data_IF_658895116179
#
_entry.id   IF_658895116179
#
_cell.length_a   1.000
_cell.length_b   1.000
_cell.length_c   1.000
_cell.angle_alpha   90.00
_cell.angle_beta   90.00
_cell.angle_gamma   90.00
#
_symmetry.space_group_name_H-M   'P 1'
#
loop_
_entity.id
_entity.type
_entity.pdbx_description
1 polymer ?
#
# COMPACT_ATOMS: atom_id res chain seq x y z
N UNK A 1 -11.29 11.62 -5.75
CA UNK A 1 -11.88 12.27 -4.64
C UNK A 1 -13.66 11.33 -4.74
N UNK A 2 -14.37 10.46 -3.66
CA UNK A 2 -15.77 10.39 -4.02
C UNK A 2 -16.32 10.96 -2.88
N UNK A 3 -17.52 11.63 -3.43
CA UNK A 3 -18.42 12.02 -2.23
C UNK A 3 -19.96 11.65 -2.92
N UNK A 4 -20.35 10.99 -1.14
CA UNK A 4 -21.15 9.75 -1.21
C UNK A 4 -22.44 10.04 0.03
N UNK A 5 -21.95 11.95 0.31
CA UNK A 5 -22.59 12.30 1.31
C UNK A 5 -23.96 12.70 1.07
N UNK A 6 -24.93 12.49 1.96
CA UNK A 6 -26.27 13.35 1.86
C UNK A 6 -27.17 11.85 0.94
N UNK A 7 -26.99 10.44 0.84
CA UNK A 7 -27.20 9.57 -0.52
C UNK A 7 -28.26 8.76 0.96
N UNK A 8 -29.13 8.11 0.02
CA UNK A 8 -29.57 6.85 1.31
C UNK A 8 -29.18 5.14 0.84
N UNK A 9 -27.72 5.39 1.09
CA UNK A 9 -26.78 4.09 0.85
C UNK A 9 -26.97 3.57 1.63
N UNK A 10 -26.91 1.83 1.57
CA UNK A 10 -26.89 0.98 2.54
C UNK A 10 -25.20 0.20 2.70
N UNK A 11 -24.45 0.12 1.72
CA UNK A 11 -23.32 -0.34 1.40
C UNK A 11 -22.82 0.26 0.50
N UNK A 12 -20.91 0.11 1.02
CA UNK A 12 -20.21 1.04 -0.29
C UNK A 12 -19.84 -0.21 -1.20
N UNK A 13 -19.75 0.31 -2.15
CA UNK A 13 -19.09 -0.45 -3.74
C UNK A 13 -17.81 -0.34 -3.78
N UNK A 14 -17.46 -1.48 -2.94
CA UNK A 14 -15.69 -1.65 -2.79
C UNK A 14 -15.11 -1.70 -4.33
N UNK A 15 -15.74 -2.42 -5.28
CA UNK A 15 -14.68 -2.42 -6.47
C UNK A 15 -14.17 -0.73 -6.97
N UNK A 16 -15.42 0.01 -7.03
CA UNK A 16 -15.31 1.19 -7.63
C UNK A 16 -14.89 2.06 -6.56
N UNK A 17 -13.96 1.87 -5.19
CA UNK A 17 -13.88 2.65 -4.87
C UNK A 17 -12.77 2.60 -4.24
N UNK A 18 -11.81 1.65 -4.95
CA UNK A 18 -10.54 0.90 -4.73
C UNK A 18 -9.45 1.99 -5.01
N UNK A 19 -9.65 2.74 -5.85
CA UNK A 19 -8.49 3.58 -5.91
C UNK A 19 -8.30 4.98 -5.90
N UNK A 20 -9.57 5.60 -5.18
CA UNK A 20 -10.16 6.82 -4.31
C UNK A 20 -9.00 7.02 -3.17
N UNK A 21 -8.27 8.69 -3.30
CA UNK A 21 -7.69 9.44 -2.56
C UNK A 21 -8.61 9.86 -1.37
N UNK A 22 -9.19 10.10 -1.72
CA UNK A 22 -10.56 10.82 -0.47
C UNK A 22 -12.00 10.38 -0.78
N UNK A 23 -12.57 10.01 0.39
CA UNK A 23 -13.90 9.33 0.56
C UNK A 23 -15.09 10.79 1.60
N UNK A 24 -15.48 10.66 1.20
CA UNK A 24 -16.43 11.27 1.68
C UNK A 24 -18.17 11.16 2.03
N UNK A 25 -18.44 10.60 3.02
CA UNK A 25 -19.76 10.17 3.41
C UNK A 25 -20.59 10.79 4.65
N UNK A 26 -20.83 11.96 4.68
CA UNK A 26 -21.13 12.83 5.80
C UNK A 26 -23.06 12.84 5.59
N UNK A 27 -23.42 13.00 6.66
CA UNK A 27 -25.29 12.98 6.91
C UNK A 27 -25.22 11.77 6.21
N UNK A 28 -25.35 10.56 6.00
CA UNK A 28 -25.54 9.23 5.39
C UNK A 28 -26.12 8.15 6.38
N UNK A 29 -27.11 8.54 6.68
CA UNK A 29 -27.41 7.71 8.24
C UNK A 29 -27.66 6.02 7.78
N UNK A 30 -28.26 5.89 6.27
CA UNK A 30 -28.34 4.78 6.25
C UNK A 30 -27.39 3.73 5.70
N UNK A 31 -26.11 3.82 5.93
CA UNK A 31 -24.86 3.66 5.74
C UNK A 31 -24.49 2.98 7.44
N UNK A 32 -24.44 1.86 7.93
CA UNK A 32 -24.34 1.37 9.28
C UNK A 32 -23.12 0.66 9.52
N UNK A 33 -23.03 -0.09 8.02
CA UNK A 33 -21.48 -1.05 8.19
C UNK A 33 -20.99 -0.70 7.28
N UNK A 34 -19.36 -0.20 7.93
CA UNK A 34 -18.36 -0.44 6.95
C UNK A 34 -17.29 -1.18 6.37
N UNK A 35 -17.14 -1.20 5.00
CA UNK A 35 -16.12 -2.35 4.50
C UNK A 35 -14.84 -2.39 5.18
N UNK A 36 -14.09 -3.46 4.92
CA UNK A 36 -12.68 -3.43 5.10
C UNK A 36 -11.86 -2.23 4.96
N UNK A 37 -10.95 -1.75 5.84
CA UNK A 37 -9.63 -0.94 5.65
C UNK A 37 -9.11 -1.13 3.94
N UNK A 38 -8.90 -2.25 3.98
CA UNK A 38 -7.98 -3.16 2.89
C UNK A 38 -8.73 -3.37 1.64
N UNK A 39 -10.02 -2.76 1.25
CA UNK A 39 -10.62 -2.45 -0.27
C UNK A 39 -10.19 -1.28 -0.50
N UNK A 40 -9.89 -0.34 0.32
CA UNK A 40 -9.15 1.01 -0.49
C UNK A 40 -7.70 1.00 -0.13
N UNK A 41 -7.31 1.22 -1.95
CA UNK A 41 -6.09 1.18 -2.04
C UNK A 41 -5.40 2.23 -1.90
N UNK A 42 -5.76 3.79 -1.91
CA UNK A 42 -4.73 4.82 -2.37
C UNK A 42 -5.64 5.53 -1.22
N UNK A 43 -6.32 5.33 -0.25
CA UNK A 43 -7.10 6.09 0.94
C UNK A 43 -6.01 6.84 1.41
N UNK A 44 -6.37 8.03 1.45
CA UNK A 44 -5.91 9.49 2.42
C UNK A 44 -6.20 10.02 3.73
N UNK A 45 -8.05 9.93 3.44
CA UNK A 45 -8.86 11.03 3.83
C UNK A 45 -10.07 10.10 3.75
N UNK A 46 -10.87 10.00 4.89
CA UNK A 46 -12.35 9.82 4.77
C UNK A 46 -12.82 10.37 5.97
N UNK A 47 -13.94 11.67 5.29
CA UNK A 47 -15.15 12.03 6.26
C UNK A 47 -16.45 10.77 6.71
N UNK A 48 -16.45 10.71 7.68
CA UNK A 48 -17.55 9.71 7.99
C UNK A 48 -19.00 10.09 9.09
N UNK A 49 -19.65 9.66 8.84
CA UNK A 49 -21.13 10.19 9.44
C UNK A 49 -20.82 9.81 11.09
N UNK A 50 -21.02 8.26 10.94
CA UNK A 50 -20.68 7.79 12.41
C UNK A 50 -19.22 7.46 12.47
N UNK A 51 -18.87 8.64 13.94
CA UNK A 51 -17.38 8.27 15.04
C UNK A 51 -17.40 6.47 14.79
N UNK A 52 -17.53 5.67 15.01
CA UNK A 52 -17.28 4.02 15.06
C UNK A 52 -16.75 3.99 13.91
N UNK A 53 -16.76 4.35 12.84
CA UNK A 53 -16.66 3.82 11.71
C UNK A 53 -15.26 3.95 11.35
N UNK A 54 -14.78 4.88 12.11
CA UNK A 54 -13.08 4.99 11.99
C UNK A 54 -12.55 3.80 12.82
N UNK A 55 -13.14 3.44 14.03
CA UNK A 55 -12.45 2.15 14.19
C UNK A 55 -12.07 1.04 13.33
N UNK A 56 -12.52 1.04 12.22
CA UNK A 56 -12.38 0.18 11.16
C UNK A 56 -10.81 0.78 10.55
N UNK A 57 -10.45 2.03 10.88
CA UNK A 57 -8.95 2.56 10.44
C UNK A 57 -7.84 2.28 11.36
N UNK A 58 -8.45 2.68 12.94
CA UNK A 58 -7.33 2.43 13.76
C UNK A 58 -7.37 1.33 14.52
N UNK A 59 -7.96 0.36 13.99
CA UNK A 59 -8.34 -1.23 15.01
C UNK A 59 -8.48 -1.95 13.52
N UNK A 60 -7.67 -1.98 12.16
CA UNK A 60 -8.04 -3.00 11.12
C UNK A 60 -8.01 -4.49 11.59
N UNK A 61 -7.56 -4.58 12.74
CA UNK A 61 -7.19 -6.21 13.09
C UNK A 61 -8.68 -6.72 13.71
N UNK A 62 -9.27 -5.66 14.87
CA UNK A 62 -10.69 -6.16 15.18
C UNK A 62 -11.70 -6.21 14.05
N UNK A 63 -11.89 -5.36 13.51
CA UNK A 63 -12.91 -4.57 12.38
C UNK A 63 -12.80 -6.18 11.21
N UNK A 64 -11.95 -6.23 10.67
CA UNK A 64 -11.51 -7.78 9.67
C UNK A 64 -10.41 -8.18 10.16
N UNK A 65 -10.21 -9.30 11.35
CA UNK A 65 -9.07 -10.27 11.29
C UNK A 65 -8.81 -11.28 9.96
N UNK A 66 -9.50 -11.48 9.14
CA UNK A 66 -8.81 -12.14 7.94
C UNK A 66 -8.37 -11.72 7.09
N UNK A 67 -8.54 -10.40 6.59
CA UNK A 67 -8.25 -9.27 5.56
C UNK A 67 -6.79 -8.67 6.37
N UNK A 68 -7.06 -8.46 7.62
CA UNK A 68 -5.65 -8.15 8.50
C UNK A 68 -4.91 -9.25 7.74
N UNK A 69 -4.98 -10.47 8.58
CA UNK A 69 -3.67 -11.67 8.58
C UNK A 69 -3.67 -11.86 6.69
N UNK A 70 -4.06 -11.68 6.41
CA UNK A 70 -3.90 -11.42 4.82
C UNK A 70 -3.17 -10.68 4.13
N UNK A 71 -3.09 -9.36 4.64
CA UNK A 71 -2.57 -8.09 4.28
C UNK A 71 -1.12 -8.26 5.36
N UNK A 72 -0.88 -8.90 6.57
CA UNK A 72 0.60 -8.79 6.82
C UNK A 72 1.05 -10.20 6.50
N UNK A 73 0.32 -11.51 5.83
CA UNK A 73 1.32 -12.01 5.19
C UNK A 73 1.82 -11.49 4.11
N UNK A 74 1.26 -10.75 3.34
CA UNK A 74 2.20 -10.08 2.12
C UNK A 74 2.93 -8.92 2.42
N UNK A 75 2.46 -8.27 3.48
CA UNK A 75 3.71 -7.80 3.83
C UNK A 75 4.88 -7.97 4.29
N UNK A 76 4.94 -9.15 5.02
CA UNK A 76 5.94 -9.86 5.36
C UNK A 76 6.76 -10.60 4.30
N UNK A 77 6.01 -11.29 2.97
CA UNK A 77 6.37 -11.79 1.78
C UNK A 77 7.02 -10.59 1.46
N UNK A 78 6.69 -9.42 1.21
CA UNK A 78 7.43 -8.39 0.62
C UNK A 78 8.52 -7.88 1.42
N UNK A 79 8.39 -7.99 2.53
CA UNK A 79 9.60 -7.52 3.89
C UNK A 79 11.05 -8.20 3.43
N UNK A 80 10.70 -10.01 3.33
CA UNK A 80 11.51 -11.09 2.97
C UNK A 80 12.25 -10.41 1.68
N UNK A 81 11.39 -10.35 0.47
CA UNK A 81 11.78 -10.12 -0.97
C UNK A 81 12.75 -8.96 -0.96
N UNK A 82 12.58 -8.15 -0.23
CA UNK A 82 13.14 -6.68 -0.31
C UNK A 82 14.67 -6.78 0.62
N UNK A 83 14.33 -7.99 2.06
CA UNK A 83 15.99 -8.11 2.66
C UNK A 83 16.76 -9.06 1.41
N UNK A 84 16.04 -9.81 0.70
CA UNK A 84 17.02 -11.21 -0.30
C UNK A 84 17.69 -10.10 -1.65
N UNK A 85 17.06 -8.98 -1.37
CA UNK A 85 17.68 -7.87 -2.88
C UNK A 85 18.25 -7.04 -2.69
N UNK A 86 18.71 -6.78 -0.93
CA UNK A 86 19.53 -5.95 -0.60
C UNK A 86 20.93 -6.71 -0.36
N UNK A 87 20.73 -8.17 -0.10
CA UNK A 87 21.52 -9.12 -0.24
C UNK A 87 22.60 -9.68 -1.03
N UNK A 88 21.36 -9.20 -2.06
CA UNK A 88 21.70 -9.84 -3.32
C UNK A 88 22.96 -8.67 -4.03
N UNK A 89 22.82 -7.36 -3.85
CA UNK A 89 22.81 -6.35 -3.85
C UNK A 89 24.87 -5.87 -3.27
N UNK A 90 24.13 -6.36 -1.95
CA UNK A 90 25.86 -5.96 -1.49
C UNK A 90 26.73 -7.31 -1.75
N UNK A 91 26.63 -8.17 -2.40
CA UNK A 91 27.18 -9.34 -3.06
C UNK A 91 28.03 -9.04 -4.29
N UNK A 92 27.10 -8.28 -5.17
CA UNK A 92 27.78 -7.62 -6.41
C UNK A 92 28.71 -6.56 -6.69
N UNK A 93 28.71 -6.09 -5.08
CA UNK A 93 29.70 -4.90 -4.86
C UNK A 93 31.16 -5.24 -4.67
N UNK A 94 31.41 -6.86 -5.15
CA UNK A 94 32.63 -7.11 -5.11
C UNK A 94 33.87 -6.52 -6.69
N UNK A 95 33.17 -6.05 -7.90
CA UNK A 95 33.96 -5.42 -8.74
C UNK A 95 34.09 -3.79 -8.24
N UNK A 96 35.54 -4.16 -8.38
CA UNK A 96 37.13 -2.51 -7.66
C UNK A 96 36.45 -1.75 -8.44
N UNK A 97 36.08 -2.08 -9.43
CA UNK A 97 35.55 -0.50 -10.74
C UNK A 97 34.14 0.18 -9.86
N UNK A 98 33.65 -0.22 -9.40
CA UNK A 98 32.49 -0.02 -8.65
C UNK A 98 32.26 0.91 -7.58
N UNK A 99 33.02 0.16 -6.60
CA UNK A 99 33.59 0.98 -5.38
C UNK A 99 34.03 2.21 -5.40
N UNK A 100 35.11 2.70 -6.16
CA UNK A 100 35.77 3.59 -6.80
C UNK A 100 34.41 4.77 -7.11
N UNK A 101 33.41 4.28 -7.87
CA UNK A 101 32.23 5.55 -8.17
C UNK A 101 31.22 5.71 -6.90
N UNK A 102 31.27 4.77 -5.93
CA UNK A 102 30.20 5.20 -4.98
C UNK A 102 31.06 6.08 -3.82
N UNK A 103 32.16 6.01 -3.76
CA UNK A 103 32.86 6.67 -2.90
C UNK A 103 32.79 8.37 -2.85
N UNK A 104 32.31 8.48 -3.80
CA UNK A 104 31.95 9.69 -4.52
C UNK A 104 30.37 10.54 -4.34
N UNK A 105 29.83 9.49 -4.02
CA UNK A 105 28.14 9.75 -4.15
C UNK A 105 27.54 9.99 -2.87
N UNK A 106 27.00 10.90 -2.69
CA UNK A 106 26.20 11.17 -1.07
C UNK A 106 25.44 10.17 -0.56
N UNK A 107 25.36 9.39 0.20
CA UNK A 107 24.69 8.36 1.18
C UNK A 107 23.16 8.51 0.42
N UNK A 108 22.43 9.18 -0.17
CA UNK A 108 21.33 8.79 -0.69
C UNK A 108 20.44 8.19 -2.35
N UNK A 109 22.01 8.46 -3.05
CA UNK A 109 21.83 8.05 -4.26
C UNK A 109 21.93 6.91 -4.91
N UNK A 110 20.68 5.48 -4.90
CA UNK A 110 20.50 5.01 -5.29
C UNK A 110 21.38 4.92 -6.91
N UNK A 111 21.96 3.71 -7.06
CA UNK A 111 22.54 3.42 -8.49
C UNK A 111 21.71 2.64 -8.97
N UNK A 112 20.55 2.58 -9.74
CA UNK A 112 19.88 1.95 -11.00
C UNK A 112 20.59 2.46 -12.25
N UNK A 113 21.13 0.92 -12.80
CA UNK A 113 21.14 0.68 -14.15
C UNK A 113 20.16 1.20 -14.94
N UNK A 114 19.62 1.92 -15.71
CA UNK A 114 18.71 2.61 -16.53
C UNK A 114 18.72 1.14 -17.62
N UNK A 115 17.29 1.08 -18.40
CA UNK A 115 16.40 2.16 -18.91
C UNK A 115 14.79 1.23 -19.09
N UNK A 116 14.13 2.13 -18.67
CA UNK A 116 12.92 2.23 -18.83
C UNK A 116 12.42 3.40 -18.41
N UNK A 117 12.28 4.63 -18.59
CA UNK A 117 11.75 5.52 -18.15
C UNK A 117 9.85 5.55 -17.52
N UNK A 118 9.67 5.56 -16.47
CA UNK A 118 8.43 5.14 -15.97
C UNK A 118 9.20 6.36 -14.95
N UNK A 119 8.98 7.73 -15.41
CA UNK A 119 7.85 8.76 -14.06
C UNK A 119 7.39 8.20 -13.24
N UNK A 120 7.75 8.69 -11.58
CA UNK A 120 7.01 8.40 -10.59
C UNK A 120 5.44 8.40 -10.36
N UNK A 121 4.89 7.18 -10.77
CA UNK A 121 3.47 7.42 -10.48
C UNK A 121 3.41 6.25 -9.32
N UNK A 122 2.98 6.99 -8.27
CA UNK A 122 2.81 6.50 -6.91
C UNK A 122 1.99 4.59 -6.59
N UNK A 123 2.52 3.90 -7.22
CA UNK A 123 1.57 2.68 -7.72
C UNK A 123 2.24 1.34 -6.08
N UNK A 124 1.36 1.62 -5.20
CA UNK A 124 1.45 0.69 -4.28
C UNK A 124 1.03 -1.03 -4.58
N UNK A 125 1.75 -1.30 -3.58
CA UNK A 125 2.06 -2.97 -3.71
C UNK A 125 0.91 -4.10 -3.10
N UNK A 126 -0.63 -3.14 -2.35
CA UNK A 126 -1.12 -3.96 -2.11
C UNK A 126 -2.16 -4.88 -2.06
N UNK A 127 -2.15 -4.66 -3.90
CA UNK A 127 -3.37 -4.87 -4.79
C UNK A 127 -2.66 -6.24 -5.36
N UNK A 128 -1.56 -6.12 -5.94
CA UNK A 128 -0.90 -7.52 -7.01
C UNK A 128 -1.41 -8.39 -6.68
N UNK A 129 -2.76 -9.11 -7.25
CA UNK A 129 -3.04 -10.40 -7.32
C UNK A 129 -1.92 -11.39 -8.15
N UNK A 130 -0.80 -11.19 -8.35
CA UNK A 130 -0.28 -11.82 -9.37
C UNK A 130 1.25 -12.55 -8.45
N UNK A 131 0.56 -13.12 -7.39
CA UNK A 131 1.47 -13.82 -6.19
C UNK A 131 1.19 -15.02 -6.12
N UNK A 132 1.27 -15.64 -7.15
CA UNK A 132 0.73 -17.02 -6.65
C UNK A 132 2.35 -17.98 -6.53
N UNK A 133 2.95 -17.70 -5.36
CA UNK A 133 4.10 -18.36 -5.31
C UNK A 133 4.64 -19.50 -5.25
N UNK A 134 4.13 -21.02 -6.12
CA UNK A 134 4.62 -21.86 -6.54
C UNK A 134 4.94 -22.30 -7.81
N UNK A 135 5.24 -21.42 -8.85
CA UNK A 135 5.31 -21.38 -9.98
C UNK A 135 6.51 -20.61 -11.06
N UNK A 136 7.79 -20.70 -10.40
CA UNK A 136 8.57 -20.88 -10.83
C UNK A 136 9.35 -19.70 -12.11
N UNK A 137 8.39 -18.29 -12.29
CA UNK A 137 8.79 -17.07 -12.57
C UNK A 137 8.23 -15.63 -12.35
N UNK A 138 8.87 -14.74 -12.67
CA UNK A 138 9.93 -13.46 -11.73
C UNK A 138 8.68 -12.74 -10.79
N UNK A 139 8.55 -12.43 -9.98
CA UNK A 139 8.68 -11.18 -9.29
C UNK A 139 9.57 -10.27 -10.08
N UNK A 140 8.75 -9.59 -10.99
CA UNK A 140 9.32 -8.85 -12.02
C UNK A 140 9.58 -6.57 -11.09
N UNK A 141 8.88 -7.16 -10.11
CA UNK A 141 9.99 -5.70 -9.16
C UNK A 141 8.55 -5.61 -7.78
N UNK A 142 10.06 -6.33 -7.18
CA UNK A 142 9.49 -5.75 -5.91
C UNK A 142 10.09 -4.04 -5.82
N UNK A 143 9.75 -3.42 -5.14
CA UNK A 143 10.28 -1.71 -4.89
C UNK A 143 10.28 -1.72 -3.90
N UNK A 144 11.47 -2.01 -3.22
CA UNK A 144 12.66 -1.95 -2.19
C UNK A 144 12.00 -0.53 -1.39
N UNK A 145 10.41 -0.06 -0.91
CA UNK A 145 10.40 1.67 -0.23
C UNK A 145 10.10 1.40 1.16
N UNK A 146 10.28 2.73 1.96
CA UNK A 146 9.17 2.68 3.06
C UNK A 146 8.09 2.45 2.70
N UNK A 147 6.95 1.71 3.69
CA UNK A 147 5.17 1.56 3.33
C UNK A 147 4.86 2.59 4.05
N UNK A 148 5.25 3.86 3.52
CA UNK A 148 4.60 4.96 3.97
C UNK A 148 3.06 5.50 4.33
N UNK A 149 2.16 4.32 3.83
CA UNK A 149 0.78 5.13 4.55
C UNK A 149 0.38 4.09 5.82
N UNK A 150 -0.05 5.26 6.77
CA UNK A 150 -0.51 5.25 7.92
C UNK A 150 -2.03 5.21 8.17
N UNK A 151 -2.97 4.12 7.99
CA UNK A 151 -4.10 4.09 8.08
C UNK A 151 -4.49 4.55 9.06
N UNK A 152 -3.62 4.95 10.62
CA UNK A 152 -4.56 5.28 11.35
C UNK A 152 -4.25 6.84 11.46
N UNK A 153 -4.18 7.72 10.58
CA UNK A 153 -4.57 8.89 9.67
C UNK A 153 -5.29 9.70 9.06
N UNK A 154 -5.98 8.35 8.82
CA UNK A 154 -6.92 8.70 7.14
C UNK A 154 -8.36 9.26 7.97
N UNK A 155 -8.86 8.62 9.05
CA UNK A 155 -10.44 9.11 9.90
C UNK A 155 -10.57 10.37 9.99
N UNK A 156 -11.10 11.25 9.81
CA UNK A 156 -11.66 12.66 9.80
C UNK A 156 -13.23 12.60 10.20
N UNK A 157 -13.16 13.08 11.31
CA UNK A 157 -15.11 13.07 12.16
C UNK A 157 -15.44 14.65 11.41
#
# INVERSE_FOLDING_TARGET
>A
MSDLSRTAITSLPVEGLREIDVLKVQETESLKVFPSVYNFKFIKEAWLTYPYHCCAFKFPHTHNPWEYERHNRFVKQLRQACSAKNRTLLQENNDPSLTALLRWMPLNTSLGASEADEQWNGDEVFHNSTMNLNNGFPVTTAVCGEIRWNYHEVCNI
#
